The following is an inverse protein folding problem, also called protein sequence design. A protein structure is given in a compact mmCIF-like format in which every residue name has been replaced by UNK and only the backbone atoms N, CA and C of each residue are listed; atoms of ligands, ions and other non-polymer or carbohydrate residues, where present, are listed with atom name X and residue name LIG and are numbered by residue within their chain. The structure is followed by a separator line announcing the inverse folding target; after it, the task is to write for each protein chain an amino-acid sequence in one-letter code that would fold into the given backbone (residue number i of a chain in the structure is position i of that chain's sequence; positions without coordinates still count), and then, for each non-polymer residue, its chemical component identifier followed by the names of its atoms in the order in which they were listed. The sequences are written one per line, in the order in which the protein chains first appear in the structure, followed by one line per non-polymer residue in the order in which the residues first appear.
data_IF_286724719917
#
_entry.id   IF_286724719917
#
_cell.length_a   1.000
_cell.length_b   1.000
_cell.length_c   1.000
_cell.angle_alpha   90.00
_cell.angle_beta   90.00
_cell.angle_gamma   90.00
#
_symmetry.space_group_name_H-M   'P 1'
#
loop_
_entity.id
_entity.type
_entity.pdbx_description
1 polymer ?
#
# COMPACT_ATOMS: atom_id res chain seq x y z
N UNK A 1 -46.05 -1.13 -16.06
CA UNK A 1 -45.34 -1.13 -15.06
C UNK A 1 -44.19 -0.12 -14.63
N UNK A 2 -43.55 -0.39 -15.10
CA UNK A 2 -42.05 1.28 -15.23
C UNK A 2 -42.51 2.59 -14.77
N UNK A 3 -43.32 3.30 -15.11
CA UNK A 3 -44.29 4.74 -15.20
C UNK A 3 -44.84 4.95 -13.71
N UNK A 4 -45.89 3.79 -13.63
CA UNK A 4 -46.24 3.70 -12.33
C UNK A 4 -45.59 3.32 -10.94
N UNK A 5 -44.49 2.89 -11.33
CA UNK A 5 -43.43 2.45 -10.35
C UNK A 5 -42.44 3.83 -10.02
N UNK A 6 -42.26 4.57 -10.83
CA UNK A 6 -41.52 5.80 -10.78
C UNK A 6 -42.51 6.94 -10.00
N UNK A 7 -43.35 6.86 -10.36
CA UNK A 7 -44.64 7.77 -9.84
C UNK A 7 -45.41 7.67 -8.09
N UNK A 8 -44.86 6.24 -7.55
CA UNK A 8 -44.84 5.99 -6.50
C UNK A 8 -44.06 5.97 -5.48
N UNK A 9 -42.87 6.53 -6.02
CA UNK A 9 -41.38 6.99 -4.94
C UNK A 9 -40.94 5.51 -4.97
N UNK A 10 -41.43 4.12 -5.29
CA UNK A 10 -40.66 2.89 -4.64
C UNK A 10 -39.35 2.78 -4.48
N UNK A 11 -38.63 3.10 -5.58
CA UNK A 11 -37.27 3.19 -5.46
C UNK A 11 -36.61 3.76 -4.38
N UNK A 12 -37.42 4.48 -3.30
CA UNK A 12 -36.47 4.94 -1.71
C UNK A 12 -37.45 4.29 -1.00
N UNK A 13 -37.92 2.99 -1.28
CA UNK A 13 -38.74 2.19 0.08
C UNK A 13 -37.42 1.02 0.03
N UNK A 14 -37.45 1.25 1.59
CA UNK A 14 -36.24 0.05 1.98
C UNK A 14 -37.18 -1.37 1.53
N UNK A 15 -36.28 -2.62 2.15
CA UNK A 15 -36.88 -3.61 1.72
C UNK A 15 -37.52 -3.78 2.29
N UNK A 16 -38.01 -3.46 3.83
CA UNK A 16 -38.93 -4.27 4.63
C UNK A 16 -40.59 -3.31 4.09
N UNK A 17 -39.85 -1.80 4.22
CA UNK A 17 -40.98 -1.48 3.44
C UNK A 17 -41.83 -1.67 2.02
N UNK A 18 -40.99 -1.90 1.34
CA UNK A 18 -41.16 -2.25 -0.20
C UNK A 18 -42.26 -3.91 0.33
N UNK A 19 -41.59 -4.98 1.52
CA UNK A 19 -42.38 -6.39 1.51
C UNK A 19 -44.15 -5.91 2.30
N UNK A 20 -43.81 -5.27 3.06
CA UNK A 20 -44.88 -4.23 3.49
C UNK A 20 -46.51 -4.27 2.97
N UNK A 21 -45.80 -3.22 1.82
CA UNK A 21 -46.60 -2.69 0.82
C UNK A 21 -47.08 -3.91 0.31
N UNK A 22 -46.14 -4.50 -0.48
CA UNK A 22 -46.45 -5.67 -1.11
C UNK A 22 -47.59 -6.80 -0.35
N UNK A 23 -47.10 -6.96 0.60
CA UNK A 23 -47.91 -7.70 1.38
C UNK A 23 -49.41 -7.17 1.81
N UNK A 24 -49.65 -5.70 2.07
CA UNK A 24 -50.64 -5.07 2.02
C UNK A 24 -51.52 -5.56 0.84
N UNK A 25 -51.23 -5.14 -0.03
CA UNK A 25 -51.58 -4.84 -1.29
C UNK A 25 -52.55 -6.32 -1.90
N UNK A 26 -51.40 -7.55 -1.55
CA UNK A 26 -51.74 -8.85 -1.57
C UNK A 26 -52.57 -9.45 -0.70
N UNK A 27 -52.72 -8.61 0.58
CA UNK A 27 -53.93 -9.45 1.06
C UNK A 27 -55.18 -8.62 0.88
N UNK A 28 -54.96 -7.90 0.87
CA UNK A 28 -56.55 -7.39 -0.01
C UNK A 28 -57.20 -7.92 -1.12
N UNK A 29 -55.89 -7.64 -2.31
CA UNK A 29 -56.42 -9.29 -3.18
C UNK A 29 -56.82 -10.79 -2.78
N UNK A 30 -56.58 -11.02 -2.24
CA UNK A 30 -56.76 -12.24 -1.40
C UNK A 30 -57.90 -12.47 -0.82
N UNK A 31 -58.32 -11.04 0.25
CA UNK A 31 -59.38 -11.09 0.95
C UNK A 31 -60.65 -11.03 -0.11
N UNK A 32 -60.41 -10.10 -1.26
CA UNK A 32 -61.47 -9.98 -2.27
C UNK A 32 -62.11 -11.16 -2.66
N UNK A 33 -60.71 -11.57 -3.49
CA UNK A 33 -61.04 -13.68 -3.90
C UNK A 33 -61.83 -14.51 -3.08
N UNK A 34 -61.63 -14.29 -1.57
CA UNK A 34 -62.36 -15.47 -0.57
C UNK A 34 -63.69 -14.85 -0.87
N UNK A 35 -63.99 -13.26 -0.50
CA UNK A 35 -65.68 -12.85 -0.69
C UNK A 35 -66.24 -13.72 -1.83
N UNK A 36 -65.59 -13.37 -2.99
CA UNK A 36 -66.01 -13.94 -4.60
C UNK A 36 -66.58 -15.67 -3.96
N UNK A 37 -65.81 -15.83 -3.30
CA UNK A 37 -65.90 -17.45 -3.22
C UNK A 37 -66.75 -17.91 -2.18
N UNK A 38 -66.90 -17.31 -1.23
CA UNK A 38 -67.84 -16.96 -0.13
C UNK A 38 -68.89 -16.73 -0.94
N UNK A 39 -69.45 -16.15 -1.78
CA UNK A 39 -70.91 -15.62 -2.86
C UNK A 39 -71.14 -17.09 -3.51
N UNK A 40 -69.86 -17.33 -4.47
CA UNK A 40 -70.23 -18.20 -5.11
C UNK A 40 -70.69 -19.78 -4.35
N UNK A 41 -70.45 -20.05 -3.04
CA UNK A 41 -70.32 -21.29 -2.02
C UNK A 41 -71.56 -21.14 -1.60
N UNK A 42 -72.26 -19.92 -1.21
CA UNK A 42 -73.37 -19.52 -0.59
C UNK A 42 -74.46 -19.45 -1.07
N UNK A 43 -73.99 -19.38 -3.05
CA UNK A 43 -75.09 -19.33 -4.37
C UNK A 43 -75.47 -20.57 -4.94
N UNK A 44 -74.44 -21.35 -4.39
CA UNK A 44 -74.20 -22.94 -4.42
C UNK A 44 -75.57 -23.45 -3.45
N UNK A 45 -74.71 -23.62 -2.13
CA UNK A 45 -76.04 -23.74 -1.00
C UNK A 45 -77.02 -23.85 -1.27
N UNK A 46 -77.75 -22.48 -1.61
CA UNK A 46 -79.13 -21.42 -1.99
C UNK A 46 -80.00 -22.84 -3.03
N UNK A 47 -79.05 -22.87 -4.06
CA UNK A 47 -79.56 -24.06 -5.39
C UNK A 47 -79.45 -25.48 -5.13
N UNK A 48 -79.00 -25.79 -4.08
CA UNK A 48 -79.19 -27.17 -3.62
C UNK A 48 -79.48 -27.62 -2.35
N UNK A 49 -80.22 -26.43 -1.40
CA UNK A 49 -80.44 -26.24 -0.51
C UNK A 49 -82.07 -27.82 0.01
N UNK A 50 -82.61 -27.91 -1.53
CA UNK A 50 -83.35 -28.52 -1.60
C UNK A 50 -82.88 -30.86 -1.09
N UNK A 51 -81.66 -30.91 -1.12
CA UNK A 51 -80.78 -32.29 -1.40
C UNK A 51 -79.74 -32.36 -0.11
N UNK A 52 -80.42 -32.90 0.71
CA UNK A 52 -79.68 -32.53 2.20
C UNK A 52 -77.80 -33.29 1.79
N UNK A 53 -78.04 -34.44 1.17
CA UNK A 53 -76.33 -34.87 0.47
C UNK A 53 -75.77 -33.95 0.29
N UNK A 54 -76.42 -32.81 -0.51
CA UNK A 54 -75.35 -31.78 -1.59
C UNK A 54 -74.61 -30.88 -0.72
N UNK A 55 -74.77 -30.84 0.68
CA UNK A 55 -74.23 -29.63 1.87
C UNK A 55 -73.44 -30.38 2.33
N UNK A 56 -73.15 -31.86 2.49
CA UNK A 56 -71.63 -32.28 3.05
C UNK A 56 -70.57 -31.78 2.37
N UNK A 57 -70.64 -31.82 1.27
CA UNK A 57 -69.00 -31.40 0.47
C UNK A 57 -68.89 -30.03 0.01
N UNK A 58 -69.98 -29.20 -0.02
CA UNK A 58 -69.57 -27.93 -0.55
C UNK A 58 -68.48 -26.96 0.67
N UNK A 59 -68.64 -27.47 2.47
CA UNK A 59 -67.78 -26.75 3.22
C UNK A 59 -66.49 -26.92 2.84
N UNK A 60 -65.95 -28.63 2.51
CA UNK A 60 -64.86 -28.85 2.70
C UNK A 60 -64.65 -28.23 1.39
N UNK A 61 -65.13 -28.55 0.34
CA UNK A 61 -64.37 -27.27 -1.09
C UNK A 61 -64.16 -26.29 -1.08
N UNK A 62 -64.97 -25.49 0.27
CA UNK A 62 -64.91 -23.94 0.16
C UNK A 62 -63.25 -23.95 1.03
N UNK A 63 -63.25 -24.49 1.90
CA UNK A 63 -62.09 -24.50 2.67
C UNK A 63 -60.57 -24.97 1.90
N UNK A 64 -60.69 -25.88 1.36
CA UNK A 64 -59.32 -26.32 0.36
C UNK A 64 -59.48 -25.15 -0.69
N UNK A 65 -60.37 -24.43 -1.21
CA UNK A 65 -60.33 -23.34 -2.34
C UNK A 65 -59.52 -22.08 -1.79
N UNK A 66 -59.98 -21.48 -0.81
CA UNK A 66 -59.93 -20.57 0.25
C UNK A 66 -58.10 -20.84 0.59
N UNK A 67 -58.09 -21.96 1.22
CA UNK A 67 -56.29 -22.71 1.47
C UNK A 67 -55.58 -22.49 0.17
N UNK A 68 -56.41 -22.83 -1.11
CA UNK A 68 -55.53 -22.64 -2.26
C UNK A 68 -55.31 -20.90 -2.87
N UNK A 69 -56.13 -19.83 -2.48
CA UNK A 69 -55.80 -18.95 -3.22
C UNK A 69 -55.03 -18.63 -2.11
N UNK A 70 -55.13 -18.09 -0.97
CA UNK A 70 -53.55 -18.21 0.00
C UNK A 70 -52.44 -18.27 -0.37
N UNK A 71 -52.42 -19.43 -0.29
CA UNK A 71 -50.94 -20.61 -1.05
C UNK A 71 -50.44 -19.82 -1.94
N UNK A 72 -51.17 -19.43 -3.10
CA UNK A 72 -50.74 -18.54 -4.74
C UNK A 72 -50.47 -17.58 -4.45
N UNK A 73 -51.57 -16.86 -3.34
CA UNK A 73 -51.21 -15.39 -2.75
C UNK A 73 -49.95 -15.31 -2.27
N UNK A 74 -49.33 -16.16 -1.38
CA UNK A 74 -47.86 -15.70 -0.80
C UNK A 74 -46.74 -15.96 -1.90
N UNK A 75 -46.84 -17.50 -2.84
CA UNK A 75 -46.23 -17.72 -3.86
C UNK A 75 -46.03 -16.46 -5.10
N UNK A 76 -47.03 -15.97 -5.26
CA UNK A 76 -46.99 -15.03 -5.96
C UNK A 76 -46.19 -13.55 -5.46
N UNK A 77 -46.62 -13.31 -4.40
CA UNK A 77 -45.87 -12.44 -3.71
C UNK A 77 -44.61 -12.56 -3.39
N UNK A 78 -44.02 -13.45 -2.84
CA UNK A 78 -42.33 -13.40 -2.97
C UNK A 78 -41.83 -13.94 -4.22
N UNK A 79 -42.32 -14.00 -5.43
CA UNK A 79 -41.87 -14.18 -6.62
C UNK A 79 -41.99 -12.63 -6.97
N UNK A 80 -42.51 -11.81 -6.97
CA UNK A 80 -42.98 -10.36 -7.22
C UNK A 80 -41.70 -9.75 -6.18
N UNK A 81 -41.56 -9.95 -5.01
CA UNK A 81 -40.76 -9.31 -4.29
C UNK A 81 -39.17 -9.49 -4.83
N UNK A 82 -39.33 -10.67 -4.94
CA UNK A 82 -37.96 -11.14 -5.22
C UNK A 82 -37.66 -10.74 -6.94
N UNK A 83 -38.37 -10.86 -7.58
CA UNK A 83 -38.11 -10.22 -9.24
C UNK A 83 -38.04 -8.68 -9.04
N UNK A 84 -38.47 -7.69 -8.21
CA UNK A 84 -38.13 -6.51 -8.16
C UNK A 84 -37.21 -5.37 -7.22
N UNK A 85 -37.06 -6.32 -6.16
CA UNK A 85 -35.94 -6.10 -4.84
C UNK A 85 -34.67 -6.72 -5.20
N UNK A 86 -34.61 -8.23 -5.19
CA UNK A 86 -34.13 -9.07 -4.78
C UNK A 86 -32.60 -9.61 -6.14
N UNK A 87 -33.77 -9.80 -7.21
CA UNK A 87 -32.89 -10.48 -8.57
C UNK A 87 -31.98 -9.62 -9.30
N UNK A 88 -31.88 -7.95 -9.14
CA UNK A 88 -30.71 -7.22 -9.86
C UNK A 88 -29.34 -6.80 -8.89
N UNK A 89 -29.93 -6.75 -7.86
CA UNK A 89 -28.26 -6.31 -7.01
C UNK A 89 -27.49 -7.68 -6.49
N UNK A 90 -28.56 -8.63 -6.65
CA UNK A 90 -28.02 -10.19 -6.64
C UNK A 90 -26.74 -10.38 -7.58
N UNK A 91 -27.32 -10.37 -8.69
CA UNK A 91 -27.14 -10.99 -10.05
C UNK A 91 -25.78 -9.78 -10.45
N UNK A 92 -25.51 -8.46 -9.70
CA UNK A 92 -24.58 -7.30 -9.95
C UNK A 92 -23.46 -8.17 -8.86
N UNK A 93 -24.11 -8.24 -7.27
CA UNK A 93 -22.89 -8.72 -6.50
C UNK A 93 -22.59 -10.28 -6.79
N UNK A 94 -23.04 -11.53 -7.10
CA UNK A 94 -22.55 -12.50 -8.18
C UNK A 94 -21.50 -12.44 -8.96
N UNK A 95 -22.03 -11.62 -10.09
CA UNK A 95 -20.76 -11.61 -10.84
C UNK A 95 -19.39 -10.22 -10.53
N UNK A 96 -19.72 -9.65 -9.83
CA UNK A 96 -18.77 -8.83 -8.77
C UNK A 96 -18.08 -10.05 -8.15
N UNK A 97 -18.50 -10.69 -7.54
CA UNK A 97 -17.38 -11.92 -6.95
C UNK A 97 -16.86 -12.75 -7.75
N UNK A 98 -17.76 -13.57 -8.71
CA UNK A 98 -16.90 -13.70 -10.03
C UNK A 98 -15.46 -13.20 -10.45
N UNK A 99 -15.67 -12.09 -10.68
CA UNK A 99 -14.69 -11.41 -10.93
C UNK A 99 -13.58 -10.80 -10.63
N UNK A 100 -13.63 -10.81 -9.03
CA UNK A 100 -12.92 -10.72 -7.77
C UNK A 100 -12.03 -12.22 -7.80
N UNK A 101 -12.72 -12.92 -8.02
CA UNK A 101 -11.88 -14.65 -7.39
C UNK A 101 -11.26 -14.96 -8.89
N UNK A 102 -11.39 -14.10 -9.93
CA UNK A 102 -10.43 -14.09 -11.11
C UNK A 102 -9.84 -13.02 -11.47
N UNK A 103 -9.04 -12.35 -10.19
CA UNK A 103 -7.73 -11.27 -10.59
C UNK A 103 -8.74 -9.88 -11.17
N UNK A 104 -9.85 -10.23 -11.65
CA UNK A 104 -10.25 -8.72 -12.79
C UNK A 104 -10.87 -7.77 -11.36
N UNK A 105 -9.91 -7.18 -10.76
CA UNK A 105 -10.37 -5.72 -9.79
C UNK A 105 -10.65 -4.41 -10.91
N UNK A 106 -10.34 -4.11 -12.30
CA UNK A 106 -11.56 -3.30 -13.14
C UNK A 106 -12.33 -2.64 -13.37
N UNK A 107 -13.30 -3.14 -12.54
CA UNK A 107 -14.93 -2.89 -12.82
C UNK A 107 -15.02 -1.97 -11.80
N UNK A 108 -16.67 -1.88 -11.59
CA UNK A 108 -17.55 -0.96 -10.27
C UNK A 108 -18.51 -1.71 -10.28
N UNK A 109 -18.94 -2.06 -9.03
CA UNK A 109 -20.25 -2.33 -8.35
C UNK A 109 -21.14 -0.93 -8.32
N UNK A 110 -22.18 -0.72 -8.80
CA UNK A 110 -22.88 0.52 -9.15
C UNK A 110 -24.43 -0.36 -8.99
N UNK A 111 -25.31 0.51 -7.74
CA UNK A 111 -26.60 -0.36 -8.25
C UNK A 111 -27.41 1.40 -7.24
N UNK A 112 -28.38 1.82 -8.19
CA UNK A 112 -29.08 3.04 -7.45
C UNK A 112 -29.71 2.96 -6.66
N UNK A 113 -30.03 1.95 -5.83
CA UNK A 113 -30.93 1.52 -4.63
C UNK A 113 -30.27 2.44 -3.87
N UNK A 114 -31.43 2.98 -2.86
CA UNK A 114 -31.13 3.59 -1.65
C UNK A 114 -31.85 2.76 -0.64
N UNK A 115 -31.92 1.42 -0.75
CA UNK A 115 -32.28 0.40 0.42
C UNK A 115 -31.13 -0.73 0.76
N UNK A 116 -31.36 -1.35 1.34
CA UNK A 116 -30.22 -2.61 2.83
C UNK A 116 -29.23 -2.64 1.41
N UNK A 117 -29.53 -3.15 0.38
CA UNK A 117 -29.52 -3.44 -1.47
C UNK A 117 -28.34 -2.53 -1.60
N UNK A 118 -28.30 -1.31 -1.84
CA UNK A 118 -27.97 -0.32 -1.70
C UNK A 118 -26.56 -0.09 -1.23
N UNK A 119 -26.86 -0.38 0.09
CA UNK A 119 -25.76 -0.21 1.24
C UNK A 119 -24.96 -1.42 1.22
N UNK A 120 -25.49 -2.49 1.02
CA UNK A 120 -24.69 -3.70 0.57
C UNK A 120 -23.70 -3.88 -0.61
N UNK A 121 -24.31 -3.29 -1.54
CA UNK A 121 -23.57 -2.90 -3.25
C UNK A 121 -22.41 -1.92 -2.58
N UNK A 122 -22.87 -1.11 -1.96
CA UNK A 122 -21.71 0.19 -1.35
C UNK A 122 -20.57 -0.35 -0.59
N UNK A 123 -20.99 -1.18 0.17
CA UNK A 123 -19.85 -1.69 1.39
C UNK A 123 -18.75 -3.02 0.06
N UNK A 124 -19.73 -3.41 -0.79
CA UNK A 124 -18.96 -4.64 -1.80
C UNK A 124 -18.09 -3.43 -2.28
N UNK A 125 -18.42 -2.36 -2.93
CA UNK A 125 -17.59 -1.75 -4.15
C UNK A 125 -16.42 -0.79 -3.10
N UNK A 126 -16.57 -0.76 -1.63
CA UNK A 126 -15.23 -0.45 -0.96
C UNK A 126 -14.72 -1.30 -0.66
N UNK A 127 -15.23 -2.25 -0.51
CA UNK A 127 -13.94 -3.75 -0.48
C UNK A 127 -13.40 -4.00 -1.50
N UNK A 128 -13.89 -3.97 -2.88
CA UNK A 128 -12.93 -3.74 -4.03
C UNK A 128 -12.05 -3.09 -4.46
N UNK A 129 -12.66 -1.73 -4.14
CA UNK A 129 -11.71 -0.58 -4.27
C UNK A 129 -10.35 -0.57 -3.40
N UNK A 130 -10.26 -1.04 -1.30
CA UNK A 130 -9.26 -1.32 -1.01
C UNK A 130 -8.28 -2.61 -1.67
N UNK A 131 -9.22 -3.61 -1.79
CA UNK A 131 -8.26 -4.67 -2.57
C UNK A 131 -7.70 -4.23 -3.65
N UNK A 132 -7.89 -3.41 -4.86
CA UNK A 132 -7.36 -2.93 -5.58
C UNK A 132 -5.92 -1.54 -5.46
N UNK A 133 -6.35 -0.89 -4.45
CA UNK A 133 -5.32 -0.10 -3.86
C UNK A 133 -4.11 -1.29 -3.41
N UNK A 134 -4.61 -2.28 -2.44
CA UNK A 134 -3.29 -3.35 -1.97
C UNK A 134 -2.95 -3.61 -3.08
N UNK A 135 -3.53 -4.31 -4.17
CA UNK A 135 -2.67 -4.87 -5.28
C UNK A 135 -1.84 -4.13 -6.08
N UNK A 136 -2.32 -2.62 -6.64
CA UNK A 136 -1.70 -1.67 -6.88
C UNK A 136 -0.22 -1.42 -6.15
N UNK A 137 -0.52 -1.52 -4.82
CA UNK A 137 0.93 -0.92 -4.00
C UNK A 137 1.40 -2.27 -4.12
N UNK A 138 1.13 -3.26 -3.69
CA UNK A 138 2.00 -4.71 -3.87
C UNK A 138 2.91 -4.93 -4.87
N UNK A 139 1.94 -4.94 -6.56
CA UNK A 139 2.81 -4.91 -7.85
C UNK A 139 3.79 -3.61 -7.51
N UNK A 140 3.62 -2.65 -7.00
CA UNK A 140 4.44 -1.43 -7.29
C UNK A 140 6.10 -1.78 -6.35
N UNK A 141 5.68 -2.57 -5.12
CA UNK A 141 6.67 -3.53 -4.27
C UNK A 141 7.42 -3.90 -5.30
N UNK A 142 6.47 -5.24 -5.70
CA UNK A 142 7.33 -6.04 -6.20
C UNK A 142 8.52 -5.81 -7.22
N UNK A 143 8.01 -4.89 -8.30
CA UNK A 143 8.06 -4.29 -9.65
C UNK A 143 9.90 -3.74 -9.17
N UNK A 144 9.66 -2.64 -8.74
CA UNK A 144 10.89 -2.07 -7.63
C UNK A 144 12.37 -3.26 -7.07
N UNK A 145 11.56 -4.27 -6.33
CA UNK A 145 12.22 -5.29 -5.75
C UNK A 145 12.93 -5.88 -7.21
N UNK A 146 12.24 -6.42 -8.08
CA UNK A 146 13.19 -6.84 -9.06
C UNK A 146 13.86 -5.65 -10.12
N UNK A 147 13.66 -4.34 -10.20
CA UNK A 147 14.86 -3.51 -10.66
C UNK A 147 15.61 -3.59 -9.87
N UNK A 148 15.68 -3.51 -8.06
CA UNK A 148 16.80 -3.75 -7.46
C UNK A 148 17.64 -4.99 -7.94
N UNK A 149 17.22 -5.83 -7.90
CA UNK A 149 17.88 -7.31 -8.05
C UNK A 149 18.08 -7.14 -9.66
N UNK A 150 17.88 -7.03 -10.53
CA UNK A 150 18.24 -6.52 -11.61
C UNK A 150 19.74 -5.75 -11.37
N UNK A 151 19.76 -4.66 -10.99
CA UNK A 151 21.05 -3.68 -10.90
C UNK A 151 22.03 -4.87 -9.61
N UNK A 152 21.72 -5.56 -8.65
CA UNK A 152 22.41 -5.98 -8.26
C UNK A 152 22.81 -6.91 -8.97
N UNK A 153 22.11 -7.83 -9.82
CA UNK A 153 22.85 -8.91 -10.59
C UNK A 153 23.71 -8.49 -11.77
N UNK A 154 23.68 -7.46 -12.50
CA UNK A 154 24.74 -7.07 -12.98
C UNK A 154 25.66 -5.93 -12.57
N UNK A 155 26.07 -5.27 -11.36
CA UNK A 155 27.14 -5.14 -11.01
C UNK A 155 27.42 -6.22 -9.72
N UNK A 156 27.42 -7.41 -9.74
CA UNK A 156 28.09 -8.95 -8.96
C UNK A 156 28.57 -9.74 -10.62
N UNK A 157 28.04 -9.33 -12.02
CA UNK A 157 28.49 -9.83 -12.93
C UNK A 157 30.19 -9.58 -13.02
N UNK A 158 30.47 -8.05 -13.00
CA UNK A 158 31.54 -7.33 -13.60
C UNK A 158 32.54 -7.89 -12.84
N UNK A 159 32.46 -7.69 -11.69
CA UNK A 159 33.87 -8.14 -10.74
C UNK A 159 33.55 -9.95 -11.17
N UNK A 160 33.27 -10.59 -11.02
CA UNK A 160 32.85 -11.80 -11.17
C UNK A 160 33.28 -12.32 -12.30
N UNK A 161 33.07 -11.67 -13.71
CA UNK A 161 33.57 -11.92 -15.12
C UNK A 161 35.48 -11.14 -15.19
N UNK A 162 35.82 -10.14 -14.42
CA UNK A 162 37.07 -9.48 -14.01
C UNK A 162 37.97 -10.75 -13.42
N UNK A 163 37.32 -11.50 -12.36
CA UNK A 163 38.08 -12.32 -11.29
C UNK A 163 38.41 -13.69 -12.58
N UNK A 164 37.18 -14.25 -12.83
CA UNK A 164 37.62 -15.18 -14.08
C UNK A 164 38.40 -15.19 -15.11
N UNK A 165 38.45 -13.72 -15.65
CA UNK A 165 39.36 -13.55 -16.59
C UNK A 165 40.76 -13.69 -16.48
N UNK A 166 41.04 -13.07 -14.72
CA UNK A 166 42.65 -13.07 -14.48
C UNK A 166 42.95 -14.65 -14.06
N UNK A 167 41.90 -15.20 -13.08
CA UNK A 167 42.54 -16.86 -13.50
C UNK A 167 42.28 -17.58 -14.63
N UNK A 168 42.11 -16.80 -15.26
CA UNK A 168 41.79 -18.05 -17.04
C UNK A 168 43.27 -17.70 -17.43
N UNK A 169 43.81 -16.60 -16.79
CA UNK A 169 44.75 -15.86 -17.69
C UNK A 169 46.30 -16.40 -16.38
N UNK A 170 46.08 -16.36 -15.41
CA UNK A 170 47.02 -16.84 -14.55
C UNK A 170 47.30 -18.63 -14.98
N UNK A 171 46.05 -19.52 -14.94
CA UNK A 171 45.83 -20.71 -15.43
C UNK A 171 46.18 -21.26 -16.71
N UNK A 172 46.87 -19.96 -17.44
CA UNK A 172 47.04 -19.92 -19.04
C UNK A 172 49.00 -20.10 -19.29
N UNK A 173 49.53 -18.98 -18.40
CA UNK A 173 50.48 -18.37 -19.03
C UNK A 173 51.85 -18.71 -17.66
N UNK A 174 51.29 -18.85 -16.27
CA UNK A 174 52.11 -18.88 -15.29
C UNK A 174 52.74 -20.55 -15.00
N UNK A 175 51.83 -21.55 -15.46
CA UNK A 175 53.13 -22.58 -16.41
C UNK A 175 53.61 -22.43 -17.33
N UNK A 176 53.66 -21.62 -18.44
CA UNK A 176 54.90 -21.63 -19.15
C UNK A 176 55.66 -20.39 -18.73
N UNK A 177 55.68 -20.30 -17.62
CA UNK A 177 57.13 -18.79 -17.23
C UNK A 177 56.88 -17.77 -18.18
N UNK A 178 55.65 -17.76 -18.24
CA UNK A 178 55.59 -16.31 -19.35
C UNK A 178 54.82 -15.43 -18.47
N UNK A 179 54.73 -14.94 -17.39
CA UNK A 179 54.09 -13.96 -16.42
C UNK A 179 55.53 -13.26 -15.82
N UNK A 180 55.67 -11.95 -15.64
CA UNK A 180 56.37 -11.70 -14.93
C UNK A 180 56.08 -11.22 -13.71
N UNK A 181 56.64 -11.27 -12.09
CA UNK A 181 56.60 -11.28 -10.89
C UNK A 181 55.76 -10.13 -10.76
N UNK A 182 55.72 -8.73 -11.12
CA UNK A 182 55.39 -7.46 -11.29
C UNK A 182 53.64 -7.69 -11.25
N UNK A 183 53.84 -8.17 -13.15
CA UNK A 183 52.47 -8.64 -13.31
C UNK A 183 51.77 -9.71 -12.36
N UNK A 184 51.91 -10.52 -12.25
CA UNK A 184 51.68 -11.33 -10.80
C UNK A 184 50.75 -10.93 -9.64
N UNK A 185 51.80 -9.78 -9.52
CA UNK A 185 50.95 -9.19 -7.88
C UNK A 185 49.97 -8.05 -8.01
N UNK A 186 50.03 -7.55 -9.30
CA UNK A 186 49.04 -6.56 -9.63
C UNK A 186 47.83 -7.50 -9.92
N UNK A 187 47.60 -8.38 -10.47
CA UNK A 187 46.28 -9.39 -11.20
C UNK A 187 45.94 -9.89 -9.63
N UNK A 188 46.72 -10.61 -8.47
CA UNK A 188 46.56 -10.82 -7.53
C UNK A 188 45.66 -9.64 -6.61
N UNK A 189 46.44 -8.70 -6.76
CA UNK A 189 45.83 -6.89 -5.79
C UNK A 189 44.61 -7.03 -6.67
N UNK A 190 44.55 -6.85 -8.07
CA UNK A 190 43.31 -6.49 -8.44
C UNK A 190 42.02 -7.44 -8.18
N UNK A 191 42.76 -8.80 -8.45
CA UNK A 191 41.36 -9.91 -8.12
C UNK A 191 40.72 -9.92 -6.25
N UNK A 192 41.95 -9.17 -5.36
CA UNK A 192 41.67 -8.88 -3.80
C UNK A 192 40.83 -8.11 -4.03
N UNK A 193 40.46 -7.11 -4.64
CA UNK A 193 40.15 -5.39 -4.76
C UNK A 193 38.62 -5.72 -4.78
N UNK A 194 38.29 -6.82 -6.07
CA UNK A 194 37.04 -7.28 -6.82
C UNK A 194 36.90 -7.88 -5.62
N UNK A 195 37.26 -9.05 -5.11
CA UNK A 195 36.66 -10.15 -3.58
C UNK A 195 35.82 -8.98 -2.69
N UNK A 196 36.44 -8.26 -2.34
CA UNK A 196 36.13 -7.21 -0.91
C UNK A 196 35.02 -6.52 -1.70
N UNK A 197 35.13 -6.14 -2.84
CA UNK A 197 33.91 -5.07 -3.40
C UNK A 197 32.53 -6.56 -3.69
N UNK A 198 32.66 -7.92 -3.78
CA UNK A 198 31.62 -8.59 -3.96
C UNK A 198 30.88 -8.85 -2.32
N UNK A 199 32.15 -9.08 -1.37
CA UNK A 199 31.32 -9.22 -0.44
C UNK A 199 30.53 -7.95 0.23
N UNK A 200 31.00 -6.72 0.22
CA UNK A 200 30.19 -5.46 0.38
C UNK A 200 29.12 -5.66 -0.66
N UNK A 201 28.67 -6.08 -1.70
CA UNK A 201 27.98 -5.92 -2.19
C UNK A 201 26.74 -6.75 -1.69
N UNK A 202 27.09 -8.46 -1.42
CA UNK A 202 26.14 -9.16 -0.64
C UNK A 202 25.75 -8.85 0.78
N UNK A 203 26.98 -8.12 1.57
CA UNK A 203 26.31 -7.45 2.69
C UNK A 203 25.15 -6.45 2.55
N UNK A 204 25.29 -5.50 1.71
CA UNK A 204 24.45 -4.68 1.14
C UNK A 204 23.27 -4.93 0.82
N UNK A 205 23.20 -6.35 0.04
CA UNK A 205 21.75 -6.76 -0.23
C UNK A 205 21.46 -7.60 0.81
N UNK A 206 21.96 -8.25 1.61
CA UNK A 206 21.50 -8.93 2.62
C UNK A 206 20.73 -7.62 3.81
N UNK A 207 21.67 -6.52 3.98
CA UNK A 207 21.57 -5.62 5.34
C UNK A 207 19.66 -4.99 4.68
N UNK A 208 19.66 -4.62 3.07
CA UNK A 208 18.16 -4.07 2.55
C UNK A 208 16.98 -4.53 3.08
N UNK A 209 17.54 -6.18 2.87
CA UNK A 209 16.06 -6.88 3.10
C UNK A 209 16.05 -7.20 4.81
N UNK A 210 16.83 -7.30 5.71
CA UNK A 210 16.69 -7.13 6.85
C UNK A 210 15.79 -5.40 7.36
N UNK A 211 16.34 -4.76 6.52
CA UNK A 211 15.89 -3.14 6.76
C UNK A 211 14.70 -3.46 6.54
N UNK A 212 14.15 -3.87 5.79
CA UNK A 212 12.45 -3.98 5.47
C UNK A 212 11.81 -3.98 6.22
N UNK A 213 12.70 -5.57 7.07
CA UNK A 213 11.94 -6.48 7.46
C UNK A 213 11.93 -5.90 9.22
N UNK A 214 12.78 -5.46 9.20
CA UNK A 214 12.90 -4.98 10.77
C UNK A 214 11.47 -3.80 11.53
N UNK A 215 10.94 -4.00 12.69
CA UNK A 215 9.90 -3.58 13.18
C UNK A 215 10.09 -2.23 13.64
N UNK A 216 9.97 -1.26 13.19
CA UNK A 216 9.85 0.40 13.66
C UNK A 216 10.17 0.77 15.60
N UNK A 217 10.71 1.22 16.21
CA UNK A 217 10.94 0.84 17.60
C UNK A 217 10.45 2.45 18.18
N UNK A 218 9.57 3.06 17.84
CA UNK A 218 9.42 4.64 18.02
C UNK A 218 9.63 4.63 18.86
N UNK A 219 10.00 5.67 20.17
CA UNK A 219 10.38 5.51 21.76
C UNK A 219 10.09 7.34 21.72
N UNK A 220 9.50 7.81 22.78
CA UNK A 220 9.78 9.45 23.25
C UNK A 220 10.73 9.61 23.39
N UNK A 221 11.36 10.44 22.98
CA UNK A 221 12.92 11.34 23.78
C UNK A 221 12.41 12.89 23.61
N UNK A 222 13.24 13.69 24.10
CA UNK A 222 13.23 15.17 24.43
C UNK A 222 13.91 15.43 23.26
N UNK A 223 13.70 16.59 22.29
CA UNK A 223 14.39 16.96 21.60
C UNK A 223 16.14 17.38 21.73
N UNK A 224 16.04 18.05 22.89
CA UNK A 224 17.26 18.63 23.24
C UNK A 224 18.63 17.16 23.37
N UNK A 225 18.13 16.26 23.94
CA UNK A 225 18.41 14.85 24.28
C UNK A 225 18.81 14.08 22.66
N UNK A 226 17.99 14.30 21.89
CA UNK A 226 17.95 13.38 20.47
C UNK A 226 19.36 14.19 19.52
N UNK A 227 18.91 16.40 19.88
CA UNK A 227 19.97 16.84 18.92
C UNK A 227 21.40 17.02 19.73
N UNK A 228 21.60 16.33 21.15
CA UNK A 228 22.74 16.17 22.07
C UNK A 228 23.54 14.94 21.54
N UNK A 229 22.61 13.54 21.45
CA UNK A 229 23.19 12.74 20.58
C UNK A 229 23.87 12.37 18.97
N UNK A 230 22.93 13.52 18.21
CA UNK A 230 23.34 13.92 17.09
C UNK A 230 24.90 14.53 16.85
N UNK A 231 24.49 15.61 17.74
CA UNK A 231 25.82 16.47 17.46
C UNK A 231 27.28 15.91 18.33
N UNK A 232 26.79 14.62 18.59
CA UNK A 232 28.60 14.00 18.98
C UNK A 232 28.68 13.34 18.08
N UNK A 233 28.28 12.27 17.58
CA UNK A 233 28.27 11.53 16.77
C UNK A 233 28.72 12.74 15.31
N UNK A 234 28.58 13.77 15.13
CA UNK A 234 28.60 14.78 13.79
C UNK A 234 29.77 15.50 14.24
N UNK A 235 30.40 15.13 15.36
CA UNK A 235 31.63 16.37 15.98
C UNK A 235 32.59 14.79 15.22
N UNK A 236 32.09 13.26 16.08
CA UNK A 236 33.38 12.29 15.87
C UNK A 236 33.35 12.30 14.18
N UNK A 237 32.62 12.01 13.03
CA UNK A 237 32.61 11.84 11.89
C UNK A 237 33.10 13.25 10.95
N UNK A 238 33.03 14.60 10.83
CA UNK A 238 33.30 15.64 11.18
C UNK A 238 34.54 16.00 11.34
N UNK A 239 34.87 15.31 12.27
CA UNK A 239 36.33 15.57 13.33
C UNK A 239 37.52 14.64 12.20
N UNK A 240 37.21 13.61 11.67
CA UNK A 240 37.98 12.86 11.42
C UNK A 240 38.95 12.92 9.55
N UNK A 241 38.03 13.96 9.31
CA UNK A 241 38.07 15.16 7.87
C UNK A 241 38.70 16.22 8.42
N UNK A 242 38.80 16.30 9.31
CA UNK A 242 39.39 18.13 10.01
C UNK A 242 38.37 18.92 9.38
N UNK A 243 37.28 18.39 9.24
CA UNK A 243 36.19 19.88 8.78
C UNK A 243 35.49 20.57 10.37
N UNK A 244 34.96 21.07 10.09
CA UNK A 244 33.60 21.49 11.00
C UNK A 244 32.32 22.03 11.04
N UNK A 245 31.66 22.32 11.79
CA UNK A 245 30.31 22.32 11.67
C UNK A 245 29.39 23.50 12.80
N UNK A 246 28.23 23.51 12.02
CA UNK A 246 27.53 24.84 12.58
C UNK A 246 26.04 23.82 12.94
N UNK A 247 25.53 23.84 13.82
CA UNK A 247 23.82 23.45 14.07
C UNK A 247 22.76 24.61 14.34
N UNK A 248 21.47 24.44 14.09
CA UNK A 248 20.52 25.37 13.98
C UNK A 248 19.50 24.43 14.49
N UNK A 249 18.29 25.48 15.26
CA UNK A 249 17.21 24.22 15.53
C UNK A 249 16.08 25.32 15.47
N UNK A 250 14.97 24.59 14.91
CA UNK A 250 13.35 25.16 14.68
C UNK A 250 12.48 24.01 15.29
N UNK A 251 12.19 24.17 16.41
CA UNK A 251 11.37 23.23 16.78
C UNK A 251 10.20 24.13 17.82
N UNK A 252 9.37 23.59 17.42
CA UNK A 252 7.44 23.83 18.35
C UNK A 252 7.48 23.05 19.34
N UNK A 253 8.31 21.73 19.26
CA UNK A 253 7.73 20.47 20.04
C UNK A 253 9.30 20.10 21.09
N UNK A 254 8.84 19.94 22.19
CA UNK A 254 9.92 19.32 23.44
C UNK A 254 10.31 17.91 23.59
N UNK A 255 9.43 17.49 22.92
CA UNK A 255 9.41 15.91 22.81
C UNK A 255 9.19 15.10 21.24
N UNK A 256 9.34 14.85 20.92
CA UNK A 256 8.73 13.44 19.62
C UNK A 256 9.09 12.27 20.07
N UNK A 257 8.31 11.07 19.10
CA UNK A 257 8.33 9.93 18.92
C UNK A 257 9.16 9.18 17.43
N UNK A 258 9.96 8.92 18.45
CA UNK A 258 10.57 8.22 16.61
C UNK A 258 11.90 6.70 17.18
N UNK A 259 12.15 6.59 16.40
CA UNK A 259 12.65 5.54 16.08
C UNK A 259 15.02 5.93 16.23
N UNK A 260 15.46 6.63 17.42
CA UNK A 260 16.72 6.56 17.73
C UNK A 260 17.85 6.33 17.02
N UNK A 261 18.04 4.88 16.77
CA UNK A 261 18.49 4.29 16.30
C UNK A 261 18.63 4.57 14.62
N UNK A 262 17.72 4.23 14.13
CA UNK A 262 17.17 4.57 12.53
C UNK A 262 17.60 6.05 12.21
N UNK A 263 17.32 6.57 13.05
CA UNK A 263 17.73 8.34 13.13
C UNK A 263 19.03 8.60 13.07
N UNK A 264 19.82 8.03 13.97
CA UNK A 264 20.88 7.93 14.27
C UNK A 264 21.96 7.60 13.00
N UNK A 265 21.28 6.60 12.42
CA UNK A 265 22.12 6.10 11.44
C UNK A 265 21.70 6.70 9.88
N UNK A 266 20.73 7.22 9.86
CA UNK A 266 20.39 8.31 8.66
C UNK A 266 21.14 8.85 8.73
N UNK A 267 21.83 10.11 10.14
CA UNK A 267 21.94 10.78 10.23
C UNK A 267 23.83 11.39 10.26
N UNK A 268 24.87 9.77 10.45
CA UNK A 268 25.45 9.66 10.38
C UNK A 268 25.65 9.47 9.35
N UNK A 269 25.28 8.92 8.14
CA UNK A 269 25.47 8.32 6.82
C UNK A 269 25.61 10.04 6.07
N UNK A 270 24.43 11.15 6.23
CA UNK A 270 24.30 11.87 5.53
C UNK A 270 25.19 12.70 6.03
N UNK A 271 25.70 12.75 6.76
CA UNK A 271 27.05 13.76 7.70
C UNK A 271 28.13 12.99 7.55
N UNK A 272 28.33 11.74 7.20
CA UNK A 272 29.85 11.53 6.61
C UNK A 272 30.01 11.88 5.28
N UNK A 273 28.61 11.64 4.47
CA UNK A 273 28.95 12.05 3.14
C UNK A 273 29.27 13.90 2.64
N UNK A 274 28.58 14.51 3.44
CA UNK A 274 29.16 15.70 3.58
C UNK A 274 30.22 16.37 4.28
N UNK A 275 30.44 15.67 5.29
CA UNK A 275 31.97 16.12 5.72
C UNK A 275 33.30 15.52 4.58
N UNK A 276 33.05 14.67 3.58
CA UNK A 276 33.69 14.48 2.75
C UNK A 276 33.60 14.96 1.75
N UNK A 277 32.44 16.09 0.96
CA UNK A 277 32.75 16.90 -0.12
C UNK A 277 32.97 17.93 0.59
N UNK A 278 32.63 18.35 1.62
CA UNK A 278 32.86 19.57 2.32
C UNK A 278 34.43 20.45 1.71
N UNK A 279 34.38 21.45 1.78
CA UNK A 279 35.86 22.23 1.69
C UNK A 279 36.17 22.87 2.92
N UNK A 280 35.40 23.00 3.71
CA UNK A 280 35.83 23.16 5.51
C UNK A 280 34.44 23.26 6.33
N UNK A 281 33.33 23.31 5.69
CA UNK A 281 32.13 23.61 6.92
C UNK A 281 31.03 22.90 6.82
N UNK A 282 30.49 21.94 7.25
CA UNK A 282 29.10 21.34 6.87
C UNK A 282 28.33 22.28 8.14
N UNK A 283 26.70 22.43 8.11
CA UNK A 283 26.18 22.65 8.53
C UNK A 283 24.57 22.08 8.91
N UNK A 284 24.20 21.89 9.90
CA UNK A 284 23.01 20.87 10.29
C UNK A 284 21.94 21.37 10.73
N UNK A 285 20.85 21.59 10.52
CA UNK A 285 19.69 22.05 10.70
C UNK A 285 18.85 20.92 11.00
N UNK A 286 18.26 21.21 12.18
CA UNK A 286 17.33 20.22 12.95
C UNK A 286 15.69 21.23 12.67
N UNK A 287 14.41 20.13 12.34
CA UNK A 287 13.49 20.88 11.76
C UNK A 287 12.60 20.43 12.44
N UNK A 288 11.49 20.50 13.33
CA UNK A 288 10.20 20.00 13.35
C UNK A 288 8.49 20.70 13.22
N UNK A 289 8.01 20.11 12.70
CA UNK A 289 7.14 20.91 11.77
C UNK A 289 5.68 19.83 11.10
N UNK A 290 4.51 20.33 11.55
CA UNK A 290 3.57 19.46 11.26
C UNK A 290 3.60 17.86 11.43
N UNK A 291 4.51 17.65 12.77
CA UNK A 291 4.46 15.95 13.01
C UNK A 291 5.73 15.53 12.32
N UNK A 292 6.62 16.20 11.77
CA UNK A 292 8.06 15.50 11.00
C UNK A 292 8.86 16.09 11.77
N UNK A 293 9.93 15.47 12.01
CA UNK A 293 11.60 16.15 12.16
C UNK A 293 11.95 15.52 10.77
N UNK A 294 13.20 16.74 10.72
CA UNK A 294 13.41 17.15 9.48
C UNK A 294 14.85 17.58 9.87
N UNK A 295 15.75 16.42 9.21
CA UNK A 295 17.59 17.26 9.26
C UNK A 295 18.16 17.55 8.16
N UNK A 296 18.57 18.41 7.77
CA UNK A 296 19.23 18.75 6.96
C UNK A 296 20.50 19.29 7.31
N UNK A 297 21.52 18.65 6.15
CA UNK A 297 23.29 18.43 6.25
C UNK A 297 23.37 19.53 4.94
N UNK A 298 24.12 20.50 5.44
CA UNK A 298 24.35 20.70 4.37
C UNK A 298 26.17 21.08 4.22
N UNK A 299 26.55 20.93 2.77
CA UNK A 299 28.39 21.14 2.75
C UNK A 299 28.55 22.22 1.92
N UNK A 300 29.55 22.37 2.10
CA UNK A 300 30.02 24.16 1.11
C UNK A 300 31.43 23.39 0.25
N UNK A 301 30.91 22.31 0.05
CA UNK A 301 31.69 21.44 -1.31
C UNK A 301 31.34 22.03 -2.59
N UNK A 302 31.48 21.08 -3.59
CA UNK A 302 31.12 21.49 -5.16
C UNK A 302 29.06 21.09 -5.57
N UNK A 303 28.48 20.91 -4.83
CA UNK A 303 28.03 19.99 -4.39
C UNK A 303 27.33 18.95 -5.80
N UNK A 304 26.27 18.95 -5.86
CA UNK A 304 25.61 17.50 -6.91
C UNK A 304 25.64 18.08 -8.27
N UNK A 305 25.78 17.62 -9.38
CA UNK A 305 25.53 17.79 -10.33
C UNK A 305 24.37 17.63 -11.02
N UNK A 306 23.62 18.23 -12.35
CA UNK A 306 22.31 17.83 -12.48
C UNK A 306 21.79 16.21 -12.65
N UNK A 307 22.75 15.28 -13.27
CA UNK A 307 22.91 14.01 -13.42
C UNK A 307 22.81 13.32 -11.71
N UNK A 308 23.46 13.60 -10.96
CA UNK A 308 23.76 13.00 -9.37
C UNK A 308 22.42 13.44 -8.68
N UNK A 309 21.91 14.70 -8.87
CA UNK A 309 20.86 15.22 -8.18
C UNK A 309 19.66 13.53 -8.48
N UNK A 310 19.61 13.20 -9.49
CA UNK A 310 18.74 12.47 -9.78
C UNK A 310 18.87 10.67 -9.43
N UNK A 311 20.09 10.50 -9.48
CA UNK A 311 20.75 9.31 -9.70
C UNK A 311 21.51 9.00 -7.77
N UNK A 312 21.76 9.79 -7.41
CA UNK A 312 22.62 9.68 -6.02
C UNK A 312 21.71 8.83 -5.31
N UNK A 313 20.49 8.71 -5.21
CA UNK A 313 19.48 8.09 -4.32
C UNK A 313 19.14 6.62 -4.82
N UNK A 314 19.92 6.22 -6.12
CA UNK A 314 20.10 4.84 -6.74
C UNK A 314 21.25 3.90 -5.79
N UNK A 315 20.87 2.88 -5.81
CA UNK A 315 22.03 2.34 -5.06
C UNK A 315 23.28 1.91 -6.23
N UNK A 316 24.11 1.85 -5.49
CA UNK A 316 25.71 1.68 -5.91
C UNK A 316 26.29 2.90 -6.76
N UNK A 317 25.44 3.82 -6.82
CA UNK A 317 25.49 4.96 -7.92
C UNK A 317 27.20 6.05 -6.82
N UNK A 318 27.70 6.10 -8.26
CA UNK A 318 29.01 7.06 -7.56
C UNK A 318 29.42 8.02 -8.85
N UNK A 319 29.13 9.04 -8.07
CA UNK A 319 29.46 10.19 -8.70
C UNK A 319 30.91 10.54 -9.33
N UNK A 320 31.17 11.27 -10.49
CA UNK A 320 32.66 10.98 -11.03
C UNK A 320 34.11 11.92 -10.10
N UNK A 321 33.92 12.35 -8.87
CA UNK A 321 34.63 12.86 -8.11
C UNK A 321 34.85 11.71 -6.99
N UNK A 322 34.20 10.70 -6.99
CA UNK A 322 34.42 9.14 -5.69
C UNK A 322 35.60 8.53 -6.16
N UNK A 323 36.71 8.89 -5.12
CA UNK A 323 38.17 7.98 -4.37
C UNK A 323 37.54 6.56 -4.17
N UNK A 324 37.93 5.85 -5.04
CA UNK A 324 37.09 4.03 -5.23
C UNK A 324 37.39 3.27 -4.20
N UNK A 325 38.46 3.88 -2.94
CA UNK A 325 38.38 2.94 -1.85
C UNK A 325 37.13 3.20 -0.35
N UNK A 326 36.64 4.13 -0.34
CA UNK A 326 36.29 4.66 0.66
C UNK A 326 34.24 4.64 0.93
N UNK A 327 33.26 4.88 -0.31
CA UNK A 327 32.02 4.60 -0.05
C UNK A 327 31.60 3.60 -1.04
N UNK A 328 30.74 2.94 -0.98
CA UNK A 328 30.12 1.89 -1.73
C UNK A 328 28.49 2.74 -2.64
N UNK A 329 28.66 3.80 -2.77
CA UNK A 329 27.18 4.06 -3.17
C UNK A 329 25.43 3.71 -3.07
N UNK A 330 26.16 3.06 -1.61
CA UNK A 330 25.04 2.94 -0.45
C UNK A 330 24.39 3.55 0.11
N UNK A 331 24.98 4.76 0.78
CA UNK A 331 24.67 5.42 2.09
C UNK A 331 23.44 6.13 2.11
N UNK A 332 23.31 7.28 0.93
CA UNK A 332 22.25 7.74 0.36
C UNK A 332 20.80 6.80 -0.03
N UNK A 333 20.77 5.72 -0.35
CA UNK A 333 19.93 4.81 -0.98
C UNK A 333 19.53 4.37 0.49
N UNK A 334 20.50 3.80 1.16
CA UNK A 334 19.86 3.24 3.10
C UNK A 334 19.10 4.23 3.90
N UNK A 335 19.56 5.43 3.53
CA UNK A 335 18.96 6.74 4.10
C UNK A 335 17.39 6.89 3.45
N UNK A 336 17.11 6.80 2.24
CA UNK A 336 15.86 6.85 1.53
C UNK A 336 14.75 5.10 1.77
N UNK A 337 15.31 4.49 2.10
CA UNK A 337 14.97 3.22 2.55
C UNK A 337 14.34 3.43 3.82
N UNK A 338 15.45 3.97 4.97
CA UNK A 338 15.04 4.38 6.49
C UNK A 338 14.07 5.37 6.77
N UNK A 339 13.99 6.45 5.63
CA UNK A 339 13.36 7.54 6.33
C UNK A 339 12.29 7.25 5.63
N UNK A 340 11.80 6.42 4.30
CA UNK A 340 10.66 6.39 3.90
C UNK A 340 9.66 5.41 5.08
N UNK A 341 10.54 4.09 5.43
CA UNK A 341 10.04 3.28 6.22
C UNK A 341 9.90 3.55 7.48
N UNK A 342 10.45 5.44 7.99
CA UNK A 342 9.56 5.94 9.22
C UNK A 342 8.67 6.93 8.55
N UNK A 343 7.72 6.84 7.66
CA UNK A 343 7.12 7.81 7.16
C UNK A 343 7.34 8.97 6.67
N UNK A 344 8.49 9.02 6.43
CA UNK A 344 9.44 10.18 5.95
C UNK A 344 10.10 10.04 4.71
N UNK A 345 10.50 11.44 4.14
CA UNK A 345 11.26 11.17 2.68
C UNK A 345 12.96 11.59 2.92
N UNK A 346 13.87 11.05 1.77
CA UNK A 346 15.02 11.81 1.72
C UNK A 346 14.84 12.88 0.47
N UNK A 347 15.55 13.91 0.78
CA UNK A 347 15.12 14.57 -0.25
C UNK A 347 16.60 15.06 -0.79
N UNK A 348 17.45 15.29 -2.07
CA UNK A 348 18.54 16.21 -2.19
C UNK A 348 18.46 17.13 -3.40
N UNK A 349 19.03 18.22 -2.77
CA UNK A 349 19.11 19.41 -3.21
C UNK A 349 20.65 20.15 -3.42
N UNK A 350 21.09 21.15 -4.24
CA UNK A 350 21.88 21.88 -3.68
C UNK A 350 21.90 23.00 -3.05
N UNK A 351 22.75 23.64 -2.26
CA UNK A 351 22.72 24.84 -1.34
C UNK A 351 22.54 26.27 -2.02
N UNK A 352 21.56 26.69 -1.33
CA UNK A 352 21.64 28.65 -2.19
C UNK A 352 22.79 28.81 -2.82
N UNK A 353 24.16 28.65 -2.01
CA UNK A 353 25.16 29.31 -2.04
C UNK A 353 26.16 28.48 -2.27
N UNK A 354 25.85 26.95 -3.21
CA UNK A 354 26.41 26.10 -3.88
C UNK A 354 26.89 25.03 -2.46
N UNK A 355 26.66 23.61 -2.98
CA UNK A 355 27.76 22.72 -2.08
C UNK A 355 26.09 21.88 -2.05
N UNK A 356 26.47 20.71 -1.51
CA UNK A 356 25.32 19.77 -1.03
C UNK A 356 24.77 20.04 -0.60
N UNK A 357 23.01 19.39 -0.27
CA UNK A 357 22.14 19.87 0.90
C UNK A 357 21.48 18.28 0.74
N UNK A 358 21.32 17.36 1.62
CA UNK A 358 20.16 16.37 2.03
C UNK A 358 19.64 16.85 3.02
N UNK A 359 18.20 16.12 2.93
CA UNK A 359 17.35 16.52 3.74
C UNK A 359 16.68 15.22 4.46
N UNK A 360 17.06 14.33 5.03
CA UNK A 360 16.21 13.44 6.17
C UNK A 360 14.53 13.61 6.82
N UNK A 361 13.67 13.04 6.28
CA UNK A 361 12.56 13.26 7.51
C UNK A 361 12.05 12.21 7.82
N UNK A 362 11.38 12.39 9.10
CA UNK A 362 10.89 11.13 10.10
C UNK A 362 9.32 11.62 10.19
N UNK A 363 8.59 10.98 10.26
CA UNK A 363 7.10 10.84 11.16
C UNK A 363 7.45 11.19 12.49
N UNK A 364 7.10 12.16 13.06
CA UNK A 364 7.00 11.73 14.70
C UNK A 364 5.49 11.22 15.09
N UNK A 365 5.22 10.57 16.00
CA UNK A 365 4.05 10.65 16.61
C UNK A 365 4.24 11.87 17.87
N UNK A 366 3.14 12.99 17.14
CA UNK A 366 2.64 13.77 18.25
C UNK A 366 2.53 13.55 19.67
N UNK A 367 2.71 13.65 20.53
CA UNK A 367 2.38 13.82 21.71
C UNK A 367 1.86 15.19 22.04
N UNK A 368 0.10 15.04 21.59
CA UNK A 368 -0.07 16.55 22.05
C UNK A 368 0.12 16.57 23.48
N UNK A 369 0.77 18.69 23.85
CA UNK A 369 0.89 18.06 24.79
C UNK A 369 -0.42 18.98 25.88
#
# INVERSE_FOLDING_TARGET
MAKIMNWLQLKRMSLLQSFIFLGCLMLIAVLAVIVVEFQWAESLRQRYAAHSEANDWILPSLIALVLLTVAVGIVLMASLFYRWKLRKPLDILMKASEKISSDDLGFRISYDGKDEMGELCRAFEIMRGQLEKNYTTLWRSIEERKQLNAIFAHDLRTPLSVLKGNFEFLSTYLPQNKISEEKLLDMIQTMSVHIVRLEKYTEAMSSIQKMEDMPIHSHSIEMDQLIALLNESARQIIGQYGRTFNTSIASDSQSISVDTHLVLQVFENITANAARFASGLVRIHYCVKMGYLSITVLDDGTGFSEADLHKAMLPFYRGEVSNANEHHGMGLYTCKILCEKHEGNLQIDNGPSGGGQVTASFLTGLINS
#
